data_IF_554415161880
#
_entry.id   IF_554415161880
#
_cell.length_a   1.000
_cell.length_b   1.000
_cell.length_c   1.000
_cell.angle_alpha   90.00
_cell.angle_beta   90.00
_cell.angle_gamma   90.00
#
_symmetry.space_group_name_H-M   'P 1'
#
loop_
_entity.id
_entity.type
_entity.pdbx_description
1 polymer ?
#
# COMPACT_ATOMS: atom_id res chain seq x y z
N UNK A 1 -12.91 13.17 -11.27
CA UNK A 1 -13.52 12.44 -12.53
C UNK A 1 -13.16 11.35 -12.93
N UNK A 2 -12.34 10.91 -13.11
CA UNK A 2 -11.71 9.63 -13.36
C UNK A 2 -11.78 8.54 -12.11
N UNK A 3 -11.33 8.90 -11.34
CA UNK A 3 -11.52 7.57 -10.00
C UNK A 3 -13.11 7.65 -9.78
N UNK A 4 -14.13 8.82 -9.92
CA UNK A 4 -15.69 8.34 -10.16
C UNK A 4 -15.72 7.10 -11.07
N UNK A 5 -15.48 7.56 -12.34
CA UNK A 5 -15.69 6.11 -13.84
C UNK A 5 -15.41 5.19 -12.83
N UNK A 6 -14.19 5.00 -12.45
CA UNK A 6 -13.57 3.70 -11.86
C UNK A 6 -14.72 2.77 -10.52
N UNK A 7 -15.13 3.79 -9.58
CA UNK A 7 -15.81 2.97 -8.81
C UNK A 7 -17.37 2.99 -9.13
N UNK A 8 -17.78 3.59 -10.52
CA UNK A 8 -18.73 3.80 -10.86
C UNK A 8 -18.75 1.93 -11.44
N UNK A 9 -17.46 1.18 -12.19
CA UNK A 9 -17.11 0.12 -12.91
C UNK A 9 -16.65 -1.02 -11.87
N UNK A 10 -16.75 -0.54 -10.57
CA UNK A 10 -16.94 -1.68 -9.83
C UNK A 10 -15.46 -2.03 -9.64
N UNK A 11 -14.33 -0.81 -9.60
CA UNK A 11 -12.93 -1.07 -9.77
C UNK A 11 -12.61 -0.44 -8.51
N UNK A 12 -13.27 -0.22 -7.48
CA UNK A 12 -12.76 0.78 -6.49
C UNK A 12 -12.45 -0.11 -5.66
N UNK A 13 -11.84 -0.40 -3.72
CA UNK A 13 -11.79 -0.71 -2.90
C UNK A 13 -11.53 -0.41 -1.81
N UNK A 14 -12.23 -0.42 -0.84
CA UNK A 14 -11.49 0.51 0.56
C UNK A 14 -11.28 -0.56 1.47
N UNK A 15 -9.84 -0.45 1.45
CA UNK A 15 -8.63 -0.86 2.33
C UNK A 15 -8.89 -0.62 3.70
N UNK A 16 -8.89 -1.59 4.48
CA UNK A 16 -8.50 -0.95 6.01
C UNK A 16 -7.81 -1.31 6.91
N UNK A 17 -7.72 -0.80 7.48
CA UNK A 17 -6.03 -0.76 8.62
C UNK A 17 -6.10 -1.96 9.51
N UNK A 18 -6.97 -2.76 10.00
CA UNK A 18 -7.30 -4.20 10.21
C UNK A 18 -8.44 -4.54 9.28
N UNK A 19 -7.93 -6.21 9.27
CA UNK A 19 -8.72 -7.17 8.94
C UNK A 19 -9.51 -7.89 9.42
N UNK A 20 -10.23 -8.59 8.78
CA UNK A 20 -11.41 -9.44 9.43
C UNK A 20 -11.16 -9.94 10.71
N UNK A 21 -9.81 -10.73 10.80
CA UNK A 21 -8.95 -11.88 11.61
C UNK A 21 -8.57 -10.80 12.77
N UNK A 22 -8.65 -9.89 12.72
CA UNK A 22 -8.05 -8.99 13.61
C UNK A 22 -8.98 -8.95 14.80
N UNK A 23 -8.12 -8.98 16.38
CA UNK A 23 -9.53 -9.05 17.43
C UNK A 23 -10.34 -7.39 17.94
N UNK A 24 -9.81 -6.25 17.22
CA UNK A 24 -10.08 -5.44 17.29
C UNK A 24 -10.81 -4.99 15.76
N UNK A 25 -11.07 -5.69 14.95
CA UNK A 25 -12.47 -5.54 13.63
C UNK A 25 -13.33 -4.46 13.75
N UNK A 26 -13.97 -4.49 14.50
CA UNK A 26 -15.13 -3.68 14.79
C UNK A 26 -14.57 -2.34 14.88
N UNK A 27 -13.29 -1.80 14.98
CA UNK A 27 -12.88 -0.09 15.18
C UNK A 27 -11.81 -0.04 13.72
N UNK A 28 -11.91 -1.02 12.88
CA UNK A 28 -11.34 -0.87 11.63
C UNK A 28 -11.55 0.51 11.35
N UNK A 29 -10.47 1.36 10.57
CA UNK A 29 -11.06 2.20 9.86
C UNK A 29 -10.42 2.17 8.18
N UNK A 30 -11.00 3.14 7.19
CA UNK A 30 -10.44 2.81 5.87
C UNK A 30 -9.38 3.78 6.05
N UNK A 31 -8.17 2.70 5.57
CA UNK A 31 -6.78 3.35 5.58
C UNK A 31 -6.46 3.62 4.10
N UNK A 32 -7.02 3.37 3.08
CA UNK A 32 -6.39 3.31 1.60
C UNK A 32 -7.86 3.28 0.36
N UNK A 33 -8.01 3.76 0.00
CA UNK A 33 -8.76 3.56 -1.72
C UNK A 33 -8.23 3.15 -2.73
N UNK A 34 -8.20 1.85 -2.70
CA UNK A 34 -7.69 1.51 -3.89
C UNK A 34 -8.44 1.12 -5.84
N UNK A 35 -8.03 1.70 -6.58
CA UNK A 35 -8.20 1.88 -7.79
C UNK A 35 -7.73 0.32 -8.63
N UNK A 36 -8.32 -0.06 -9.60
CA UNK A 36 -7.72 -1.16 -10.19
C UNK A 36 -7.80 -0.58 -11.84
N UNK A 37 -6.74 -0.56 -12.29
CA UNK A 37 -6.65 0.24 -13.71
C UNK A 37 -6.71 -1.04 -14.42
N UNK A 38 -5.97 -2.02 -13.90
CA UNK A 38 -5.71 -3.42 -14.80
C UNK A 38 -6.32 -4.90 -14.68
N UNK A 39 -6.33 -5.23 -13.27
CA UNK A 39 -6.48 -6.16 -12.74
C UNK A 39 -7.64 -6.21 -11.61
N UNK A 40 -8.51 -6.70 -11.43
CA UNK A 40 -9.36 -6.79 -9.69
C UNK A 40 -9.16 -7.63 -9.14
N UNK A 41 -8.55 -8.47 -10.11
CA UNK A 41 -8.15 -10.01 -9.26
C UNK A 41 -7.24 -10.62 -10.28
N UNK A 42 -5.85 -10.11 -10.01
CA UNK A 42 -5.30 -10.47 -10.85
C UNK A 42 -4.66 -11.76 -11.19
N UNK A 43 -4.37 -12.55 -11.79
CA UNK A 43 -3.99 -14.42 -11.98
C UNK A 43 -2.75 -14.44 -11.59
N UNK A 44 -2.02 -15.06 -10.60
CA UNK A 44 -1.01 -15.48 -9.80
C UNK A 44 0.09 -15.46 -10.61
N UNK A 45 -0.10 -16.70 -12.66
CA UNK A 45 0.73 -16.15 -13.56
C UNK A 45 1.17 -14.44 -14.42
N UNK A 46 0.13 -13.75 -13.93
CA UNK A 46 0.49 -12.74 -14.78
C UNK A 46 1.15 -11.58 -13.69
N UNK A 47 2.35 -11.20 -14.39
CA UNK A 47 3.52 -10.84 -13.74
C UNK A 47 3.46 -9.13 -13.27
N UNK A 48 2.35 -8.04 -13.42
CA UNK A 48 2.33 -7.55 -12.76
C UNK A 48 0.89 -7.02 -12.96
N UNK A 49 0.47 -5.50 -12.15
CA UNK A 49 -0.69 -5.35 -11.89
C UNK A 49 -0.67 -3.69 -11.61
N UNK A 50 -1.20 -2.36 -12.23
CA UNK A 50 -1.63 -1.52 -12.12
C UNK A 50 -2.65 -0.82 -11.50
N UNK A 51 -2.36 -0.19 -10.01
CA UNK A 51 -3.25 0.34 -9.24
C UNK A 51 -3.63 1.83 -9.30
N UNK A 52 -4.36 2.60 -8.33
CA UNK A 52 -4.26 3.84 -7.80
C UNK A 52 -4.21 3.92 -6.68
N UNK A 53 -3.77 4.04 -5.45
CA UNK A 53 -3.52 4.41 -4.34
C UNK A 53 -4.20 6.00 -3.65
N UNK A 54 -5.64 6.05 -2.33
CA UNK A 54 -5.29 6.85 -2.38
C UNK A 54 -5.32 6.82 -0.85
N UNK A 55 -4.34 7.85 0.05
CA UNK A 55 -4.13 7.05 0.93
C UNK A 55 -5.27 8.11 2.26
N UNK A 56 -5.46 6.99 3.21
CA UNK A 56 -6.23 7.74 3.88
C UNK A 56 -5.82 8.00 5.33
N UNK A 57 -4.67 7.10 5.86
CA UNK A 57 -4.20 7.01 7.10
C UNK A 57 -2.68 6.50 7.01
N UNK A 58 -1.70 6.31 8.29
CA UNK A 58 -1.04 6.29 8.02
C UNK A 58 -0.16 4.56 8.12
N UNK A 59 0.58 3.90 8.12
CA UNK A 59 0.85 2.48 8.14
C UNK A 59 0.40 1.81 9.65
N UNK A 60 -0.25 1.01 9.24
CA UNK A 60 -0.43 0.00 10.78
C UNK A 60 0.75 -0.22 11.24
N UNK A 61 0.81 -0.22 12.80
CA UNK A 61 1.32 -0.43 13.51
C UNK A 61 2.57 0.22 13.49
N UNK A 62 3.90 0.14 14.28
CA UNK A 62 4.84 1.21 14.78
C UNK A 62 5.78 0.62 13.72
N UNK A 63 6.04 -0.26 13.51
CA UNK A 63 6.98 -0.63 12.52
C UNK A 63 7.23 -0.82 11.03
N UNK A 64 7.99 -0.76 10.10
CA UNK A 64 8.04 -1.09 8.74
C UNK A 64 7.49 -2.61 7.97
N UNK A 65 6.97 -2.51 7.27
CA UNK A 65 6.64 -3.96 6.76
C UNK A 65 7.02 -4.15 5.21
N UNK A 66 7.35 -5.47 4.14
CA UNK A 66 7.67 -5.64 3.22
C UNK A 66 5.89 -5.88 1.93
N UNK A 67 6.24 -6.11 0.99
CA UNK A 67 5.08 -6.49 0.03
C UNK A 67 5.18 -8.02 -0.23
N UNK A 68 4.23 -8.04 -0.31
CA UNK A 68 3.83 -9.39 -1.77
C UNK A 68 5.14 -9.72 -2.93
N UNK A 69 5.22 -8.67 -3.27
CA UNK A 69 5.76 -8.59 -4.69
C UNK A 69 6.43 -7.07 -4.68
N UNK A 70 7.27 -7.02 -5.72
CA UNK A 70 8.42 -5.48 -6.19
C UNK A 70 7.44 -4.66 -6.44
N UNK A 71 7.64 -3.49 -6.61
CA UNK A 71 6.78 -2.70 -7.11
C UNK A 71 7.21 -1.22 -7.35
N UNK A 72 6.74 -0.77 -7.88
CA UNK A 72 7.15 0.88 -8.38
C UNK A 72 6.28 1.83 -8.13
N UNK A 73 6.79 3.49 -7.45
CA UNK A 73 4.98 3.99 -7.23
C UNK A 73 6.01 4.91 -7.41
N UNK A 74 4.57 5.70 -8.01
CA UNK A 74 5.04 7.77 -8.78
C UNK A 74 3.68 8.05 -7.94
N UNK A 75 4.48 9.34 -7.24
CA UNK A 75 3.31 10.29 -6.33
C UNK A 75 2.52 10.88 -7.36
N UNK A 76 1.47 11.37 -7.13
CA UNK A 76 0.63 11.84 -8.08
C UNK A 76 0.20 13.66 -7.48
N UNK A 77 -0.26 13.29 -6.20
CA UNK A 77 -0.33 14.57 -5.36
C UNK A 77 -0.04 14.05 -4.18
N UNK A 78 0.05 15.36 -3.09
CA UNK A 78 0.44 14.74 -1.87
C UNK A 78 1.58 15.02 -1.20
N UNK A 79 2.44 14.05 -1.37
CA UNK A 79 3.47 13.37 -0.95
C UNK A 79 3.07 12.79 0.90
N UNK A 80 4.24 12.31 0.79
CA UNK A 80 4.26 11.43 2.61
C UNK A 80 5.38 11.14 3.06
N UNK A 81 6.05 10.76 3.94
CA UNK A 81 7.02 10.63 4.55
C UNK A 81 6.84 9.14 4.46
N UNK A 82 8.51 8.66 4.09
CA UNK A 82 8.82 7.35 4.20
C UNK A 82 9.88 6.91 5.10
N UNK A 83 9.93 6.37 5.99
CA UNK A 83 10.70 5.78 6.77
C UNK A 83 11.33 3.94 6.31
N UNK A 84 12.64 4.55 6.23
CA UNK A 84 13.59 3.14 5.34
C UNK A 84 14.42 3.11 6.27
N UNK A 85 14.67 1.39 6.34
CA UNK A 85 15.91 0.94 7.68
C UNK A 85 17.32 2.00 7.63
N UNK A 86 17.45 2.88 6.11
CA UNK A 86 18.28 3.65 6.62
C UNK A 86 17.77 5.46 6.69
N UNK A 87 16.52 5.79 7.23
CA UNK A 87 16.10 6.44 8.02
C UNK A 87 14.91 6.92 7.25
N UNK A 88 14.21 8.36 7.87
CA UNK A 88 13.12 8.94 7.21
C UNK A 88 13.64 10.13 6.32
N UNK A 89 12.42 9.77 5.16
CA UNK A 89 12.68 10.91 3.83
C UNK A 89 10.95 11.17 3.47
N UNK A 90 11.10 12.23 3.53
CA UNK A 90 10.19 13.11 2.49
C UNK A 90 10.15 12.80 0.77
N UNK A 91 8.91 11.94 0.53
CA UNK A 91 8.83 11.73 -0.77
C UNK A 91 7.90 13.02 -1.47
N UNK A 92 8.19 13.65 -1.97
CA UNK A 92 7.04 14.85 -2.78
C UNK A 92 5.93 14.26 -4.03
N UNK A 93 5.32 14.88 -4.58
CA UNK A 93 4.66 14.53 -6.48
C UNK A 93 5.65 15.07 -6.97
N UNK A 94 5.63 13.66 -7.93
CA UNK A 94 6.79 13.39 -9.21
C UNK A 94 7.66 12.65 -8.50
N UNK A 95 7.96 12.14 -6.99
CA UNK A 95 8.71 11.26 -6.84
C UNK A 95 8.39 9.69 -7.02
N UNK A 96 9.03 9.21 -8.36
CA UNK A 96 9.27 7.42 -8.69
C UNK A 96 10.29 6.58 -7.82
N UNK A 97 9.51 6.00 -7.07
CA UNK A 97 10.91 4.82 -6.18
C UNK A 97 10.25 3.30 -6.78
N UNK A 98 11.21 2.32 -6.95
CA UNK A 98 11.23 1.07 -6.93
C UNK A 98 11.68 0.21 -5.84
N UNK A 99 11.25 -0.61 -5.10
CA UNK A 99 11.04 -1.67 -3.74
C UNK A 99 11.24 -2.69 -3.93
N UNK A 100 12.37 -3.34 -4.23
CA UNK A 100 12.09 -4.99 -4.00
C UNK A 100 10.65 -5.55 -3.00
N UNK A 101 10.64 -6.95 -3.05
CA UNK A 101 9.70 -7.23 -2.37
C UNK A 101 10.30 -7.36 -0.62
N UNK A 102 11.64 -7.78 -0.74
CA UNK A 102 11.86 -7.83 0.29
C UNK A 102 12.56 -6.26 1.35
N UNK A 103 12.18 -5.45 0.97
CA UNK A 103 12.66 -3.88 1.23
C UNK A 103 11.38 -3.53 2.36
N UNK A 104 12.13 -3.38 3.12
CA UNK A 104 10.85 -3.11 4.60
C UNK A 104 10.71 -1.39 4.46
N UNK A 105 9.51 -0.96 4.38
CA UNK A 105 9.40 0.79 4.86
C UNK A 105 7.95 0.69 5.60
N UNK A 106 7.82 1.77 5.95
CA UNK A 106 6.45 2.37 6.74
C UNK A 106 6.33 4.22 6.09
N UNK A 107 5.31 4.25 5.77
CA UNK A 107 4.43 5.24 5.41
C UNK A 107 3.95 6.28 6.46
N UNK A 108 4.18 7.35 6.45
CA UNK A 108 3.01 8.17 7.41
C UNK A 108 2.63 8.95 6.45
N UNK A 109 1.30 10.43 6.85
CA UNK A 109 1.17 10.99 6.16
C UNK A 109 0.99 12.15 6.92
N UNK A 110 1.38 13.61 6.41
CA UNK A 110 0.70 14.81 6.84
C UNK A 110 -0.42 15.27 7.33
N UNK A 111 -0.88 15.35 8.05
CA UNK A 111 -2.23 15.76 8.58
C UNK A 111 -3.08 16.42 8.02
N UNK A 112 -3.96 15.78 7.37
CA UNK A 112 -5.18 16.73 6.84
C UNK A 112 -5.06 16.31 5.30
N UNK A 113 -3.67 15.40 5.12
CA UNK A 113 -3.80 15.22 3.43
C UNK A 113 -3.97 13.46 2.69
N UNK A 114 -3.82 13.72 1.88
CA UNK A 114 -5.16 12.23 1.31
C UNK A 114 -3.66 11.86 0.04
N UNK A 115 -2.71 11.81 0.04
CA UNK A 115 -1.63 11.14 -1.35
C UNK A 115 -2.01 10.23 -1.95
N UNK A 116 -2.05 10.44 -3.31
CA UNK A 116 -2.32 10.02 -4.26
C UNK A 116 -1.28 9.43 -5.28
N UNK A 117 -0.84 7.89 -4.98
CA UNK A 117 -0.17 7.28 -6.02
C UNK A 117 -0.23 6.34 -7.26
N UNK A 118 0.17 6.06 -8.40
CA UNK A 118 0.47 5.04 -9.42
C UNK A 118 0.95 4.01 -8.35
N UNK A 119 0.70 2.46 -8.20
CA UNK A 119 1.34 1.22 -8.07
C UNK A 119 1.09 0.63 -8.63
N UNK A 120 2.63 0.24 -9.21
CA UNK A 120 3.19 -1.16 -10.41
C UNK A 120 3.61 -2.26 -9.82
N UNK A 121 2.49 -3.15 -9.16
CA UNK A 121 2.53 -4.20 -8.51
C UNK A 121 3.49 -5.37 -9.69
N UNK A 122 4.51 -5.77 -8.87
CA UNK A 122 5.53 -7.00 -9.97
C UNK A 122 4.78 -8.37 -9.83
N UNK A 123 6.13 -9.03 -9.59
CA UNK A 123 5.40 -10.63 -10.21
C UNK A 123 5.25 -11.12 -8.68
N UNK A 124 4.41 -11.79 -7.90
CA UNK A 124 4.71 -12.47 -6.59
C UNK A 124 6.00 -13.62 -6.04
N UNK A 125 5.90 -14.05 -5.76
CA UNK A 125 6.68 -14.90 -4.81
C UNK A 125 8.34 -14.77 -4.94
N UNK A 126 8.49 -13.27 -4.86
CA UNK A 126 9.62 -12.93 -4.51
C UNK A 126 9.98 -12.46 -3.31
N UNK A 127 9.28 -12.60 -2.60
CA UNK A 127 9.38 -11.71 -1.38
C UNK A 127 10.10 -12.93 -0.52
N UNK A 128 11.09 -12.59 0.32
CA UNK A 128 11.71 -14.51 1.09
C UNK A 128 11.36 -13.49 3.01
N UNK A 129 11.20 -14.39 3.47
CA UNK A 129 10.52 -13.86 4.69
C UNK A 129 9.35 -13.52 5.56
N UNK A 130 9.01 -12.70 6.04
CA UNK A 130 7.62 -12.43 6.91
C UNK A 130 7.16 -11.09 6.25
N UNK A 131 6.31 -10.84 6.50
CA UNK A 131 5.99 -9.34 5.71
C UNK A 131 6.02 -7.87 6.16
N UNK A 132 6.72 -8.37 7.57
CA UNK A 132 7.01 -7.11 8.06
C UNK A 132 8.09 -7.50 9.18
N UNK A 133 8.63 -6.51 9.53
CA UNK A 133 9.57 -6.76 10.79
C UNK A 133 8.93 -6.92 11.66
N UNK A 134 7.99 -6.42 11.90
CA UNK A 134 7.06 -7.18 13.09
C UNK A 134 6.43 -8.26 12.84
N UNK A 135 6.49 -8.15 11.83
CA UNK A 135 5.71 -9.68 10.73
C UNK A 135 4.95 -10.34 11.55
N UNK A 136 5.03 -10.87 12.31
CA UNK A 136 4.41 -11.46 13.11
C UNK A 136 3.69 -11.21 13.55
N UNK A 137 3.88 -9.83 14.35
CA UNK A 137 3.27 -8.98 15.39
C UNK A 137 1.87 -8.71 14.72
N UNK A 138 1.22 -8.27 14.42
CA UNK A 138 -0.26 -7.75 14.22
C UNK A 138 -0.51 -8.94 12.75
N UNK A 139 -0.10 -9.20 12.06
CA UNK A 139 -0.27 -10.39 10.79
C UNK A 139 -0.21 -11.58 11.55
N UNK A 140 0.69 -11.74 11.96
CA UNK A 140 0.09 -13.37 12.51
C UNK A 140 0.12 -13.23 13.66
N UNK A 141 -0.35 -12.77 14.37
CA UNK A 141 -0.53 -12.90 15.84
C UNK A 141 -2.17 -12.67 15.86
N UNK A 142 -2.51 -12.39 15.20
CA UNK A 142 -4.11 -12.68 14.60
C UNK A 142 -4.58 -13.96 14.83
#
# INVERSE_FOLDING_TARGET
>A
MFLKILEKLGRKKVVFDRGPSHPEFEKAKPWMNRYYLLFRHRPKWFPFNILIHEMLGDDHGDGVHNHLFPYITIILRGGYWETLKTGKVWRAPGYIGFRSANNFHRVDLEPGTKPMTIFLAGPYGLRKGPRSEYGIDFKTKK
#
